data_IF_666598011943
#
_entry.id   IF_666598011943
#
_cell.length_a   1.000
_cell.length_b   1.000
_cell.length_c   1.000
_cell.angle_alpha   90.00
_cell.angle_beta   90.00
_cell.angle_gamma   90.00
#
_symmetry.space_group_name_H-M   'P 1'
#
loop_
_entity.id
_entity.type
_entity.pdbx_description
1 polymer ?
#
# COMPACT_ATOMS: atom_id res chain seq x y z
N UNK A 1 -2.39 -10.86 18.87
CA UNK A 1 -1.83 -9.31 18.79
C UNK A 1 -0.01 -9.61 18.25
N UNK A 2 -0.20 -9.23 17.29
CA UNK A 2 1.04 -8.51 16.45
C UNK A 2 1.99 -7.54 17.22
N UNK A 3 3.04 -7.92 17.92
CA UNK A 3 4.41 -6.97 18.16
C UNK A 3 4.43 -6.03 16.95
N UNK A 4 5.07 -4.23 17.84
CA UNK A 4 5.11 -3.76 16.35
C UNK A 4 6.57 -3.91 15.99
N UNK A 5 6.97 -3.70 14.41
CA UNK A 5 8.10 -4.15 13.67
C UNK A 5 9.39 -2.90 14.38
N UNK A 6 8.99 -1.50 14.47
CA UNK A 6 9.81 -0.62 15.20
C UNK A 6 8.85 -0.22 16.41
N UNK A 7 9.32 0.74 17.20
CA UNK A 7 8.12 1.86 17.73
C UNK A 7 9.74 2.27 18.99
N UNK A 8 10.26 3.58 18.31
CA UNK A 8 11.21 4.27 18.68
C UNK A 8 10.84 5.77 18.22
N UNK A 9 11.74 6.47 18.53
CA UNK A 9 12.12 8.11 18.44
C UNK A 9 12.71 7.99 17.29
N UNK A 10 12.82 9.07 16.23
CA UNK A 10 13.36 8.76 14.87
C UNK A 10 13.35 10.64 14.23
N UNK A 11 14.49 11.21 14.40
CA UNK A 11 14.98 12.39 13.72
C UNK A 11 13.67 12.74 11.86
N UNK A 12 13.15 14.13 12.03
CA UNK A 12 12.81 14.08 10.42
C UNK A 12 13.56 14.61 9.99
N UNK A 13 13.67 14.47 8.48
CA UNK A 13 15.03 14.82 8.03
C UNK A 13 14.42 15.13 6.80
N UNK A 14 15.14 16.20 5.81
CA UNK A 14 14.76 16.71 4.88
C UNK A 14 15.63 16.20 3.87
N UNK A 15 15.00 15.39 2.60
CA UNK A 15 15.88 15.70 1.19
C UNK A 15 16.65 16.82 0.82
N UNK A 16 17.91 16.75 0.34
CA UNK A 16 18.64 18.09 0.24
C UNK A 16 17.91 18.20 -1.52
N UNK A 17 17.91 19.14 -1.67
CA UNK A 17 17.60 19.47 -3.33
C UNK A 17 15.73 20.36 -3.31
N UNK A 18 15.91 20.59 -4.80
CA UNK A 18 14.47 21.10 -4.81
C UNK A 18 13.59 20.08 -4.56
N UNK A 19 12.52 20.88 -4.25
CA UNK A 19 11.01 19.53 -3.81
C UNK A 19 11.61 18.68 -2.88
N UNK A 20 12.34 18.89 -2.06
CA UNK A 20 12.97 18.24 -0.88
C UNK A 20 11.69 17.60 -0.08
N UNK A 21 11.48 16.43 0.21
CA UNK A 21 11.24 15.59 1.21
C UNK A 21 10.90 16.01 2.41
N UNK A 22 10.51 15.94 3.32
CA UNK A 22 10.38 15.22 4.68
C UNK A 22 10.45 13.55 4.90
N UNK A 23 11.65 12.96 5.69
CA UNK A 23 11.11 11.80 5.73
C UNK A 23 11.81 11.49 7.37
N UNK A 24 11.82 10.18 7.74
CA UNK A 24 12.22 9.35 8.60
C UNK A 24 12.73 8.03 8.06
N UNK A 25 14.28 8.18 8.51
CA UNK A 25 14.96 7.20 8.30
C UNK A 25 14.60 5.82 8.73
N UNK A 26 14.15 4.57 8.80
CA UNK A 26 13.86 3.56 9.75
C UNK A 26 15.07 1.88 9.17
N UNK A 27 15.98 2.24 9.55
CA UNK A 27 17.56 1.75 9.50
C UNK A 27 17.19 0.28 9.87
N UNK A 28 16.05 -0.02 11.11
CA UNK A 28 15.71 -1.82 11.75
C UNK A 28 15.35 -2.24 10.49
N UNK A 29 14.43 -1.70 10.14
CA UNK A 29 13.27 -2.30 8.84
C UNK A 29 14.38 -2.63 7.18
N UNK A 30 14.34 -4.16 6.97
CA UNK A 30 15.00 -4.03 5.72
C UNK A 30 14.38 -4.31 4.52
N UNK A 31 14.62 -3.80 3.45
CA UNK A 31 14.05 -3.88 2.23
C UNK A 31 13.48 -5.46 2.03
N UNK A 32 12.23 -5.82 1.36
CA UNK A 32 12.05 -7.02 1.16
C UNK A 32 11.81 -7.48 -0.47
N UNK A 33 12.78 -8.31 -0.82
CA UNK A 33 12.96 -9.09 -2.08
C UNK A 33 11.69 -9.02 -3.06
N UNK A 34 10.69 -9.47 -2.20
CA UNK A 34 9.50 -9.92 -3.35
C UNK A 34 8.84 -8.93 -3.84
N UNK A 35 9.23 -7.55 -3.13
CA UNK A 35 8.20 -6.71 -3.65
C UNK A 35 8.77 -5.65 -4.75
N UNK A 36 8.15 -4.83 -5.19
CA UNK A 36 9.07 -4.06 -6.51
C UNK A 36 10.05 -3.18 -5.55
N UNK A 37 11.23 -2.74 -5.74
CA UNK A 37 12.23 -1.44 -5.33
C UNK A 37 12.34 -2.19 -3.72
N UNK A 38 11.75 -3.12 -3.28
CA UNK A 38 12.42 -3.33 -2.09
C UNK A 38 11.40 -2.68 -0.75
N UNK A 39 9.74 -2.46 -1.34
CA UNK A 39 9.16 -1.30 -0.79
C UNK A 39 8.59 -2.29 0.31
N UNK A 40 8.41 -1.99 2.03
CA UNK A 40 7.87 -2.50 2.84
C UNK A 40 6.31 -1.85 3.20
N UNK A 41 4.98 -2.58 2.72
CA UNK A 41 3.98 -2.10 3.78
C UNK A 41 4.35 -2.05 4.82
N UNK A 42 3.52 -0.54 5.31
CA UNK A 42 2.99 -0.80 6.87
C UNK A 42 1.86 0.10 7.52
N UNK A 43 1.59 -0.19 8.46
CA UNK A 43 0.10 0.57 9.12
C UNK A 43 1.24 1.45 10.36
N UNK A 44 0.29 2.06 11.15
CA UNK A 44 0.88 2.49 12.07
C UNK A 44 0.27 3.86 13.07
N UNK A 45 1.38 4.41 13.53
CA UNK A 45 1.11 5.88 13.90
C UNK A 45 2.44 6.72 13.88
N UNK A 46 2.38 7.94 13.46
CA UNK A 46 3.22 8.95 14.05
C UNK A 46 3.19 10.02 14.97
N UNK A 47 3.56 9.97 15.87
CA UNK A 47 3.23 11.04 17.48
C UNK A 47 1.72 10.76 17.04
N UNK A 48 0.95 9.77 17.31
CA UNK A 48 -0.52 9.27 17.94
C UNK A 48 -1.44 9.98 16.40
N UNK A 49 -0.78 9.89 15.41
CA UNK A 49 -1.84 10.21 14.06
C UNK A 49 -1.24 9.08 13.31
N UNK A 50 -2.76 8.08 13.06
CA UNK A 50 -2.53 6.53 12.86
C UNK A 50 -2.34 6.63 11.39
N UNK A 51 -2.04 5.65 10.62
CA UNK A 51 -1.86 5.77 9.07
C UNK A 51 -1.83 3.79 8.33
N UNK A 52 -2.36 3.63 7.98
CA UNK A 52 -2.45 2.48 6.88
C UNK A 52 -1.87 2.43 5.44
N UNK A 53 -1.56 1.09 4.52
CA UNK A 53 -1.31 1.10 3.20
C UNK A 53 -0.29 2.07 2.77
N UNK A 54 0.99 2.30 4.06
CA UNK A 54 1.71 3.24 3.62
C UNK A 54 3.12 2.37 3.25
N UNK A 55 3.65 2.62 2.72
CA UNK A 55 5.51 2.49 1.81
C UNK A 55 6.46 3.13 2.57
N UNK A 56 7.61 2.02 3.21
CA UNK A 56 8.41 2.63 3.51
C UNK A 56 8.98 2.14 1.86
N UNK A 57 10.59 3.22 1.32
CA UNK A 57 11.17 3.20 -0.06
C UNK A 57 12.20 3.06 0.51
N UNK A 58 13.22 2.23 -0.37
CA UNK A 58 14.64 2.69 -0.28
C UNK A 58 15.36 3.64 -0.67
N UNK A 59 16.39 4.10 0.09
CA UNK A 59 17.39 5.80 -0.23
C UNK A 59 18.05 5.48 -1.10
N UNK A 60 18.66 4.13 -1.92
CA UNK A 60 20.02 4.41 -1.83
C UNK A 60 20.95 3.68 -1.21
N UNK A 61 21.03 3.73 -0.09
CA UNK A 61 21.97 3.60 0.79
C UNK A 61 21.91 1.88 2.13
N UNK A 62 21.01 1.05 1.55
CA UNK A 62 20.73 -0.04 2.11
C UNK A 62 19.32 0.29 3.23
N UNK A 63 18.69 1.27 3.32
CA UNK A 63 18.13 1.29 4.44
C UNK A 63 16.53 1.69 3.90
N UNK A 64 15.55 2.10 4.28
CA UNK A 64 14.34 2.10 4.22
C UNK A 64 13.87 3.82 4.64
N UNK A 65 13.58 4.53 4.31
CA UNK A 65 12.47 5.48 4.81
C UNK A 65 11.42 5.86 4.84
N UNK A 66 10.40 6.35 5.85
CA UNK A 66 9.06 6.41 6.04
C UNK A 66 8.95 8.12 5.79
N UNK A 67 7.88 8.56 4.19
CA UNK A 67 7.91 10.09 3.56
C UNK A 67 7.12 10.05 4.82
N UNK A 68 6.90 11.49 5.43
CA UNK A 68 6.37 12.28 6.32
C UNK A 68 5.69 13.84 5.52
N UNK A 69 4.61 13.32 5.05
CA UNK A 69 4.01 14.52 4.00
C UNK A 69 3.34 15.35 4.89
N UNK A 70 3.22 16.87 4.53
CA UNK A 70 2.78 18.39 4.79
C UNK A 70 1.92 17.61 5.41
N UNK A 71 0.91 16.88 5.43
CA UNK A 71 -0.70 16.98 5.78
C UNK A 71 -0.12 16.22 7.36
N UNK A 72 0.44 15.08 7.35
CA UNK A 72 0.97 14.65 8.31
C UNK A 72 1.95 15.67 9.39
N UNK A 73 2.85 16.31 8.92
CA UNK A 73 3.10 17.03 9.95
C UNK A 73 2.14 18.35 10.17
N UNK A 74 1.56 18.64 9.62
CA UNK A 74 0.51 20.19 9.93
C UNK A 74 -0.24 18.89 11.08
N UNK A 75 -0.60 18.14 11.44
CA UNK A 75 -1.45 17.35 12.26
C UNK A 75 -0.51 17.20 13.45
N UNK A 76 0.30 16.99 13.45
CA UNK A 76 1.37 16.39 14.59
C UNK A 76 2.34 17.80 15.08
N UNK A 77 2.44 18.43 14.55
CA UNK A 77 2.95 19.88 14.06
C UNK A 77 4.50 19.82 14.78
N UNK A 78 4.73 19.16 13.67
CA UNK A 78 6.00 18.30 13.31
C UNK A 78 7.19 19.02 11.92
N UNK A 79 8.05 19.10 12.12
CA UNK A 79 9.25 19.62 10.43
C UNK A 79 10.74 18.88 10.50
N UNK A 80 10.49 19.26 9.96
CA UNK A 80 12.33 18.86 9.43
C UNK A 80 13.45 19.62 10.87
N UNK A 81 13.82 18.34 11.33
CA UNK A 81 14.76 18.73 12.54
C UNK A 81 14.54 18.27 13.86
N UNK A 82 12.47 17.83 13.71
CA UNK A 82 12.44 17.83 15.48
C UNK A 82 12.34 16.34 15.25
N UNK A 83 11.92 15.46 16.24
CA UNK A 83 12.15 14.34 16.58
C UNK A 83 10.16 13.70 16.99
N UNK A 84 10.29 12.41 16.23
CA UNK A 84 8.86 11.80 16.10
C UNK A 84 8.98 10.16 16.83
N UNK A 85 7.64 10.01 17.79
CA UNK A 85 7.29 9.08 18.04
C UNK A 85 6.92 8.04 17.04
N UNK A 86 7.54 6.92 16.07
CA UNK A 86 6.82 6.23 15.21
C UNK A 86 6.69 4.62 15.86
N UNK A 87 5.68 4.14 15.53
CA UNK A 87 5.37 2.65 15.66
C UNK A 87 4.78 2.48 14.67
N UNK A 88 5.47 0.95 13.86
CA UNK A 88 5.24 0.61 12.84
C UNK A 88 5.15 -0.86 13.14
N UNK A 89 3.81 -1.06 12.00
CA UNK A 89 3.04 -2.74 12.60
C UNK A 89 3.29 -3.22 10.67
N UNK A 90 3.98 -4.48 9.95
CA UNK A 90 3.69 -4.90 9.14
C UNK A 90 2.31 -4.80 8.55
N UNK A 91 1.91 -4.20 7.15
CA UNK A 91 0.19 -4.01 6.70
C UNK A 91 0.17 -5.54 5.92
N UNK A 92 -0.05 -6.63 6.83
CA UNK A 92 -0.99 -7.83 5.95
C UNK A 92 -2.25 -7.98 5.47
N UNK A 93 -2.84 -6.94 6.29
CA UNK A 93 -4.23 -6.90 6.07
C UNK A 93 -4.60 -7.33 4.79
N UNK A 94 -5.70 -8.29 4.83
CA UNK A 94 -6.04 -8.59 3.37
C UNK A 94 -6.83 -7.73 2.59
N UNK A 95 -6.54 -7.93 1.30
CA UNK A 95 -7.12 -6.76 0.60
C UNK A 95 -8.94 -6.85 0.41
N UNK A 96 -9.73 -5.58 0.95
CA UNK A 96 -11.24 -5.63 0.97
C UNK A 96 -11.39 -5.88 -0.94
N UNK A 97 -12.12 -6.77 -1.33
CA UNK A 97 -13.32 -6.81 -2.75
C UNK A 97 -14.35 -6.03 -2.30
N UNK A 98 -14.72 -5.06 -3.36
CA UNK A 98 -15.76 -4.26 -3.28
C UNK A 98 -16.92 -5.56 -3.14
N UNK A 99 -18.27 -5.09 -2.83
CA UNK A 99 -18.80 -6.20 -2.16
C UNK A 99 -19.81 -6.74 -3.80
N UNK A 100 -19.94 -5.50 -5.09
CA UNK A 100 -20.52 -5.70 -6.33
C UNK A 100 -19.43 -6.86 -7.46
N UNK A 101 -18.22 -6.67 -6.95
CA UNK A 101 -16.98 -7.42 -7.68
C UNK A 101 -17.28 -8.55 -7.15
N UNK A 102 -16.86 -8.68 -5.69
CA UNK A 102 -17.15 -10.19 -4.61
C UNK A 102 -18.52 -10.75 -4.95
N UNK A 103 -19.54 -10.15 -5.13
CA UNK A 103 -20.72 -10.95 -5.64
C UNK A 103 -20.20 -11.57 -7.00
N UNK A 104 -20.16 -10.93 -8.01
CA UNK A 104 -19.19 -11.33 -9.45
C UNK A 104 -18.63 -12.46 -9.60
N UNK A 105 -17.47 -12.49 -8.40
CA UNK A 105 -16.97 -13.57 -8.23
C UNK A 105 -17.53 -14.70 -7.59
N UNK A 106 -18.28 -14.47 -6.66
CA UNK A 106 -18.83 -15.81 -6.60
C UNK A 106 -19.48 -16.52 -6.95
N UNK A 107 -20.51 -15.93 -8.40
CA UNK A 107 -21.18 -16.20 -9.08
C UNK A 107 -20.15 -17.36 -10.41
N UNK A 108 -19.24 -16.80 -10.20
CA UNK A 108 -17.99 -17.69 -11.06
C UNK A 108 -16.78 -18.51 -10.52
N UNK A 109 -17.09 -19.42 -9.33
CA UNK A 109 -16.23 -20.02 -8.65
C UNK A 109 -15.07 -20.26 -9.14
N UNK A 110 -14.52 -20.71 -10.25
CA UNK A 110 -13.38 -20.89 -11.05
C UNK A 110 -12.64 -19.79 -11.44
N UNK A 111 -13.56 -18.43 -11.37
CA UNK A 111 -12.74 -17.25 -11.62
C UNK A 111 -12.36 -16.75 -10.36
N UNK A 112 -13.18 -17.35 -8.97
CA UNK A 112 -12.95 -16.59 -7.72
C UNK A 112 -11.91 -17.33 -7.38
N UNK A 113 -11.59 -18.90 -7.40
CA UNK A 113 -10.44 -19.13 -7.07
C UNK A 113 -9.34 -19.16 -7.64
N UNK A 114 -9.25 -18.57 -9.02
CA UNK A 114 -8.25 -17.88 -9.86
C UNK A 114 -7.58 -16.71 -9.54
N UNK A 115 -8.53 -15.68 -9.38
CA UNK A 115 -8.49 -14.78 -8.59
C UNK A 115 -7.54 -14.72 -7.04
N UNK A 116 -8.03 -15.82 -6.36
CA UNK A 116 -7.49 -15.71 -5.05
C UNK A 116 -5.95 -16.62 -4.88
N UNK A 117 -5.83 -16.96 -6.34
CA UNK A 117 -4.37 -17.48 -6.52
C UNK A 117 -3.08 -16.06 -6.84
N UNK A 118 -3.83 -15.30 -7.26
CA UNK A 118 -3.02 -14.02 -7.82
C UNK A 118 -2.04 -13.30 -6.79
N UNK A 119 -1.09 -12.72 -6.79
CA UNK A 119 -0.06 -12.56 -5.77
C UNK A 119 -1.03 -10.88 -5.73
N UNK A 120 -1.05 -10.37 -4.25
CA UNK A 120 -1.95 -9.07 -4.05
C UNK A 120 -1.84 -8.07 -4.45
N UNK A 121 -0.90 -7.62 -5.22
CA UNK A 121 -0.52 -6.46 -6.35
C UNK A 121 -1.45 -6.48 -7.92
N UNK A 122 -1.83 -8.11 -8.11
CA UNK A 122 -2.54 -8.26 -9.57
C UNK A 122 -3.97 -7.99 -8.93
N UNK A 123 -4.19 -8.86 -7.76
CA UNK A 123 -5.69 -8.34 -7.17
C UNK A 123 -6.15 -7.28 -6.68
N UNK A 124 -5.23 -6.41 -6.63
CA UNK A 124 -5.12 -4.33 -7.00
C UNK A 124 -5.58 -4.15 -8.47
N UNK A 125 -4.48 -4.70 -8.87
CA UNK A 125 -4.68 -4.04 -10.01
C UNK A 125 -5.96 -4.25 -10.97
N UNK A 126 -7.15 -5.50 -10.40
CA UNK A 126 -8.14 -5.46 -11.21
C UNK A 126 -9.31 -4.80 -10.83
N UNK A 127 -9.25 -4.58 -9.65
CA UNK A 127 -10.19 -3.65 -8.89
C UNK A 127 -9.85 -2.01 -9.06
N UNK A 128 -8.48 -1.44 -9.17
CA UNK A 128 -8.22 -0.29 -9.43
C UNK A 128 -8.97 -0.14 -10.94
N UNK A 129 -8.07 -0.93 -11.99
CA UNK A 129 -9.16 -1.05 -13.15
C UNK A 129 -10.61 -0.94 -13.30
N UNK A 130 -10.95 -1.35 -12.68
CA UNK A 130 -12.59 -1.93 -12.59
C UNK A 130 -13.31 -0.63 -11.94
N UNK A 131 -12.66 0.07 -10.27
CA UNK A 131 -13.37 1.54 -10.17
C UNK A 131 -12.40 2.70 -10.69
N UNK A 132 -11.85 2.30 -11.47
CA UNK A 132 -11.45 3.86 -12.40
C UNK A 132 -12.46 4.22 -13.41
N UNK A 133 -13.42 3.61 -13.43
CA UNK A 133 -14.24 3.71 -15.12
C UNK A 133 -15.35 4.80 -14.18
N UNK A 134 -15.27 5.68 -14.96
CA UNK A 134 -16.16 7.31 -15.13
C UNK A 134 -17.72 6.89 -15.19
N UNK A 135 -18.30 5.80 -15.84
CA UNK A 135 -20.09 5.64 -15.83
C UNK A 135 -19.92 3.92 -14.93
N UNK A 136 -21.10 3.64 -14.60
CA UNK A 136 -21.61 2.44 -14.15
C UNK A 136 -21.87 1.46 -15.42
N UNK A 137 -22.29 1.90 -16.56
CA UNK A 137 -22.31 0.95 -17.40
C UNK A 137 -20.86 0.61 -17.73
N UNK A 138 -19.80 1.17 -17.52
CA UNK A 138 -18.22 1.20 -18.22
C UNK A 138 -17.72 -0.06 -17.00
N UNK A 139 -17.83 0.16 -15.45
CA UNK A 139 -17.89 -0.07 -14.50
C UNK A 139 -18.46 -1.68 -14.80
N UNK A 140 -19.31 -2.02 -15.52
CA UNK A 140 -20.19 -3.20 -15.26
C UNK A 140 -19.47 -3.98 -16.42
N UNK A 141 -18.79 -3.45 -17.61
CA UNK A 141 -18.21 -4.14 -18.65
C UNK A 141 -17.13 -3.92 -18.26
N UNK A 142 -16.23 -3.42 -17.55
CA UNK A 142 -14.78 -4.01 -16.59
C UNK A 142 -14.49 -5.28 -15.48
N UNK A 143 -15.99 -5.17 -15.05
CA UNK A 143 -16.23 -6.25 -14.01
C UNK A 143 -16.67 -7.69 -14.83
N UNK A 144 -17.09 -7.74 -16.45
CA UNK A 144 -17.42 -8.89 -16.85
C UNK A 144 -16.24 -9.21 -17.63
N UNK A 145 -15.57 -8.14 -18.19
CA UNK A 145 -13.99 -8.35 -18.80
C UNK A 145 -12.73 -9.09 -17.89
N UNK A 146 -12.90 -8.91 -16.31
CA UNK A 146 -12.31 -9.17 -15.56
C UNK A 146 -12.42 -10.64 -15.26
N UNK A 147 -13.23 -11.25 -15.28
CA UNK A 147 -14.47 -12.56 -14.87
C UNK A 147 -13.73 -13.11 -15.64
N UNK A 148 -13.87 -12.82 -17.51
CA UNK A 148 -13.83 -13.32 -18.53
C UNK A 148 -12.60 -13.82 -18.30
N UNK A 149 -11.31 -12.82 -18.38
CA UNK A 149 -9.79 -12.80 -18.05
C UNK A 149 -9.77 -13.68 -17.22
N UNK A 150 -10.14 -14.11 -15.55
CA UNK A 150 -10.19 -15.27 -14.37
C UNK A 150 -10.53 -16.95 -15.18
N UNK A 151 -11.44 -16.50 -15.88
CA UNK A 151 -12.13 -17.72 -16.06
C UNK A 151 -11.00 -18.13 -17.57
N UNK A 152 -10.13 -17.21 -17.72
CA UNK A 152 -8.98 -18.08 -18.82
C UNK A 152 -7.87 -18.29 -18.31
N UNK A 153 -7.67 -17.63 -16.70
CA UNK A 153 -6.70 -17.92 -15.83
C UNK A 153 -5.48 -17.03 -16.71
N UNK A 154 -5.77 -15.54 -16.87
CA UNK A 154 -5.21 -14.46 -17.36
C UNK A 154 -5.18 -13.51 -16.28
N UNK A 155 -3.94 -12.73 -16.09
CA UNK A 155 -3.32 -11.80 -14.95
C UNK A 155 -4.15 -10.93 -15.56
N UNK A 156 -3.91 -9.00 -15.17
CA UNK A 156 -4.71 -8.30 -14.83
C UNK A 156 -3.47 -7.79 -15.88
N UNK A 157 -3.60 -7.43 -17.52
CA UNK A 157 -2.58 -6.75 -17.87
C UNK A 157 -3.51 -5.44 -19.09
N UNK A 158 -3.75 -4.31 -18.15
CA UNK A 158 -4.75 -3.66 -19.33
C UNK A 158 -3.76 -2.14 -19.34
#
# INVERSE_FOLDING_TARGET
MNAPITDKIYLLEKYPGKGGWTYAQIPEILPQKENPFGWVKVKGSIDGFEFSKYHLMPMGNGNLFLPVKSEIRKKIKKEAGDTVHVVLFLDQDPLEIPDDFKACLKDEPLAFSFYNSLPQRQQEQYIKWIYAAKSPEIKIQRMANAINRLLQNLPCEF
#
